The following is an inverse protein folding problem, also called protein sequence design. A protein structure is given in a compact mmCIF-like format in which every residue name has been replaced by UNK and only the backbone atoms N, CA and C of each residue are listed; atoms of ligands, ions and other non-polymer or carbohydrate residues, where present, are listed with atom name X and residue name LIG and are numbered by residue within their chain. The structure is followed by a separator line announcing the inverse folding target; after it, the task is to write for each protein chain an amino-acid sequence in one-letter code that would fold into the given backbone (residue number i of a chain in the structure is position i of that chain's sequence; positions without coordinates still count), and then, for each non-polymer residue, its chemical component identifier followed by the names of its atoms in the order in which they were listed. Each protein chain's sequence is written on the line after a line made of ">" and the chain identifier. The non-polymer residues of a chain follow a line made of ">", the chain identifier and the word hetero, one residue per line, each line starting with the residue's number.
data_IF_776911375963
#
_entry.id   IF_776911375963
#
_cell.length_a   1.000
_cell.length_b   1.000
_cell.length_c   1.000
_cell.angle_alpha   90.00
_cell.angle_beta   90.00
_cell.angle_gamma   90.00
#
_symmetry.space_group_name_H-M   'P 1'
#
loop_
_entity.id
_entity.type
_entity.pdbx_description
1 polymer ?
#
# COMPACT_ATOMS: atom_id res chain seq x y z
N UNK A 1 -1.42 -27.40 0.29
CA UNK A 1 -0.97 -26.33 1.55
C UNK A 1 -1.58 -24.77 0.75
N UNK A 2 -1.67 -24.03 1.30
CA UNK A 2 -2.15 -22.60 0.97
C UNK A 2 -1.27 -22.37 0.70
N UNK A 3 -1.06 -21.81 -0.61
CA UNK A 3 0.21 -21.33 -1.16
C UNK A 3 0.86 -19.61 -0.76
N UNK A 4 1.81 -19.98 -0.06
CA UNK A 4 2.83 -18.79 0.32
C UNK A 4 3.30 -17.37 -0.76
N UNK A 5 1.83 -17.15 -1.14
CA UNK A 5 2.32 -16.32 -2.42
C UNK A 5 2.22 -14.47 -1.66
N UNK A 6 3.18 -13.74 -2.74
CA UNK A 6 3.48 -12.52 -1.94
C UNK A 6 2.00 -11.58 -2.28
N UNK A 7 2.40 -10.30 -1.42
CA UNK A 7 0.85 -9.33 -1.07
C UNK A 7 1.51 -8.28 -0.16
N UNK A 8 0.54 -7.46 0.09
CA UNK A 8 0.67 -5.85 0.71
C UNK A 8 0.36 -5.97 2.73
N UNK A 9 1.46 -6.01 2.73
CA UNK A 9 0.77 -5.45 4.42
C UNK A 9 0.92 -4.01 4.14
N UNK A 10 -0.13 -3.80 5.37
CA UNK A 10 -0.70 -2.30 5.14
C UNK A 10 -0.66 -2.02 6.34
N UNK A 11 -0.83 -0.20 6.76
CA UNK A 11 -1.31 0.37 8.06
C UNK A 11 -2.60 1.50 7.52
N UNK A 12 -4.01 1.31 8.33
CA UNK A 12 -4.61 2.15 7.67
C UNK A 12 -4.86 2.95 9.08
N UNK A 13 -5.02 3.84 8.73
CA UNK A 13 -5.37 4.71 9.88
C UNK A 13 -7.22 4.99 10.04
N UNK A 14 -7.68 5.28 11.08
CA UNK A 14 -8.98 5.55 11.05
C UNK A 14 -9.43 6.78 12.09
N UNK A 15 -10.12 7.76 10.81
CA UNK A 15 -10.24 9.10 11.05
C UNK A 15 -10.73 9.68 12.17
N UNK A 16 -11.34 9.13 13.15
CA UNK A 16 -12.37 9.33 14.23
C UNK A 16 -11.59 9.03 14.94
N UNK A 17 -10.40 8.17 15.07
CA UNK A 17 -9.92 8.13 16.65
C UNK A 17 -8.24 7.72 15.91
N UNK A 18 -7.68 9.47 15.72
CA UNK A 18 -6.26 9.06 14.88
C UNK A 18 -5.01 8.72 15.58
N UNK A 19 -5.12 7.96 17.19
CA UNK A 19 -4.29 7.14 17.83
C UNK A 19 -4.53 5.67 17.44
N UNK A 20 -5.10 5.40 16.45
CA UNK A 20 -5.70 3.95 16.71
C UNK A 20 -5.35 3.50 14.57
N UNK A 21 -4.68 2.58 14.72
CA UNK A 21 -4.44 2.09 13.44
C UNK A 21 -4.88 0.75 13.19
N UNK A 22 -5.07 0.30 12.10
CA UNK A 22 -5.20 -0.50 11.54
C UNK A 22 -4.56 -1.86 11.03
N UNK A 23 -3.53 -2.78 10.98
CA UNK A 23 -2.68 -3.47 10.51
C UNK A 23 -2.94 -4.55 9.99
N UNK A 24 -2.52 -4.71 8.25
CA UNK A 24 -3.13 -6.75 8.13
C UNK A 24 -2.86 -6.47 6.99
N UNK A 25 -3.04 -7.43 6.61
CA UNK A 25 -3.06 -8.20 4.72
C UNK A 25 -3.94 -7.57 3.61
N UNK A 26 -2.94 -7.83 2.41
CA UNK A 26 -4.36 -8.37 1.15
C UNK A 26 -2.96 -8.99 0.73
N UNK A 27 -3.71 -9.80 -0.41
CA UNK A 27 -3.22 -10.18 -1.28
C UNK A 27 -3.36 -9.72 -2.95
N UNK A 28 -4.56 -8.44 -2.91
CA UNK A 28 -4.48 -7.75 -4.12
C UNK A 28 -4.13 -6.42 -3.46
N UNK A 29 -4.77 -5.04 -4.24
CA UNK A 29 -4.88 -3.71 -3.72
C UNK A 29 -5.02 -3.66 -2.42
N UNK A 30 -4.43 -2.66 -1.90
CA UNK A 30 -4.75 -2.16 -0.60
C UNK A 30 -5.93 -1.13 0.06
N UNK A 31 -5.87 -0.54 -1.62
CA UNK A 31 -7.09 0.35 -1.84
C UNK A 31 -8.86 -0.75 -2.68
N UNK A 32 -8.48 -1.99 -2.80
CA UNK A 32 -9.60 -2.45 -2.87
C UNK A 32 -10.17 -3.25 -1.62
N UNK A 33 -8.86 -3.18 -0.69
CA UNK A 33 -9.53 -4.14 0.51
C UNK A 33 -10.02 -3.02 1.75
N UNK A 34 -9.09 -1.82 1.04
CA UNK A 34 -10.25 -0.32 2.23
C UNK A 34 -11.37 -0.38 1.86
N UNK A 35 -12.10 -0.48 0.88
CA UNK A 35 -13.53 -0.54 0.12
C UNK A 35 -14.23 -1.71 0.62
N UNK A 36 -13.85 -2.86 0.68
CA UNK A 36 -14.31 -3.94 1.69
C UNK A 36 -14.04 -3.70 2.87
N UNK A 37 -13.53 -3.31 3.98
CA UNK A 37 -13.48 -3.17 4.85
C UNK A 37 -14.60 -1.83 5.01
N UNK A 38 -14.87 -1.07 4.29
CA UNK A 38 -15.97 0.12 4.63
C UNK A 38 -17.07 -0.81 4.21
N UNK A 39 -17.60 -1.12 5.38
CA UNK A 39 -19.35 -2.23 5.19
C UNK A 39 -20.17 -0.40 5.48
N UNK A 40 -21.40 -1.49 6.09
CA UNK A 40 -22.35 -0.24 6.41
C UNK A 40 -22.86 -0.21 8.26
N UNK A 41 -21.47 -0.60 8.52
CA UNK A 41 -21.21 -0.28 10.17
C UNK A 41 -20.01 0.55 10.64
N UNK A 42 -19.75 1.43 9.28
CA UNK A 42 -18.51 2.38 9.76
C UNK A 42 -19.44 4.18 8.80
N UNK A 43 -19.21 4.83 9.05
CA UNK A 43 -19.51 6.41 9.12
C UNK A 43 -18.84 7.36 7.64
N UNK A 44 -17.23 6.56 8.24
CA UNK A 44 -16.13 7.05 7.37
C UNK A 44 -15.23 5.51 7.06
N UNK A 45 -14.60 6.04 5.85
CA UNK A 45 -13.78 4.90 5.45
C UNK A 45 -12.22 5.08 6.31
N UNK A 46 -11.62 3.90 6.13
CA UNK A 46 -10.37 3.90 6.61
C UNK A 46 -9.40 4.92 5.65
N UNK A 47 -8.31 5.37 6.22
CA UNK A 47 -7.58 5.89 5.09
C UNK A 47 -6.08 5.20 4.94
N UNK A 48 -5.73 4.23 4.08
CA UNK A 48 -4.53 3.75 3.32
C UNK A 48 -3.35 4.97 4.19
N UNK A 49 -2.43 5.05 4.65
CA UNK A 49 -1.33 5.73 4.90
C UNK A 49 0.25 4.76 4.36
N UNK A 50 0.21 3.62 4.32
CA UNK A 50 1.14 3.01 3.96
C UNK A 50 1.23 1.63 3.34
N UNK A 51 1.77 0.74 2.91
CA UNK A 51 2.00 -0.31 2.74
C UNK A 51 3.16 -0.58 1.90
N UNK A 52 3.76 -1.85 2.39
CA UNK A 52 4.62 -2.97 1.88
C UNK A 52 4.50 -3.91 1.02
N UNK A 53 5.09 -4.37 -0.48
CA UNK A 53 5.18 -5.34 -1.22
C UNK A 53 5.93 -6.48 -0.53
N UNK A 54 5.40 -7.73 -0.20
CA UNK A 54 6.50 -8.42 0.21
C UNK A 54 6.19 -9.99 -0.20
N UNK A 55 7.05 -11.01 0.11
CA UNK A 55 6.97 -12.41 -0.33
C UNK A 55 6.12 -12.71 0.66
N UNK A 56 6.05 -12.57 2.10
CA UNK A 56 5.34 -13.68 2.86
C UNK A 56 4.39 -12.54 4.07
N UNK A 57 3.53 -11.91 3.28
CA UNK A 57 2.32 -11.07 4.01
C UNK A 57 2.10 -11.22 5.65
N UNK A 58 1.89 -12.73 5.52
CA UNK A 58 1.42 -13.32 6.82
C UNK A 58 2.20 -13.29 7.92
N UNK A 59 3.92 -13.63 7.65
CA UNK A 59 5.13 -13.39 8.46
C UNK A 59 4.84 -12.06 8.66
N UNK A 60 5.35 -10.97 8.14
CA UNK A 60 5.52 -10.09 8.10
C UNK A 60 4.02 -9.40 9.29
N UNK A 61 2.98 -9.35 8.74
CA UNK A 61 1.78 -8.74 9.83
C UNK A 61 1.46 -10.06 10.98
N UNK A 62 2.26 -10.86 11.18
CA UNK A 62 2.22 -11.61 12.11
C UNK A 62 3.36 -11.01 13.42
N UNK A 63 4.21 -10.87 12.77
CA UNK A 63 5.53 -10.12 13.15
C UNK A 63 4.92 -8.54 13.92
N UNK A 64 4.19 -7.72 13.21
CA UNK A 64 3.71 -6.54 13.29
C UNK A 64 2.72 -6.47 15.15
N UNK A 65 1.93 -7.76 15.03
CA UNK A 65 0.92 -8.13 15.58
C UNK A 65 1.31 -8.39 16.99
N UNK A 66 2.49 -9.58 17.01
CA UNK A 66 3.32 -9.39 17.96
C UNK A 66 3.89 -8.38 18.75
N UNK A 67 4.46 -7.74 17.75
CA UNK A 67 5.50 -6.39 18.51
C UNK A 67 4.45 -5.45 19.09
N UNK A 68 3.40 -5.31 18.55
CA UNK A 68 2.07 -4.55 19.48
C UNK A 68 0.70 -5.45 20.13
N UNK A 69 1.63 -6.35 20.48
CA UNK A 69 0.63 -7.23 21.42
C UNK A 69 0.09 -6.36 22.45
N UNK A 70 0.60 -5.71 22.99
CA UNK A 70 0.32 -5.15 24.49
C UNK A 70 -0.94 -3.71 24.23
N UNK A 71 -0.57 -3.19 22.84
CA UNK A 71 -1.27 -1.90 22.15
C UNK A 71 -2.40 -2.52 21.36
N UNK A 72 -2.71 -3.82 21.32
CA UNK A 72 -3.98 -4.22 21.02
C UNK A 72 -5.45 -3.72 21.58
N UNK A 73 -6.20 -3.38 20.69
CA UNK A 73 -7.32 -2.48 21.22
C UNK A 73 -8.20 -3.88 21.37
N UNK A 74 -8.43 -4.60 20.98
CA UNK A 74 -9.57 -5.67 20.84
C UNK A 74 -8.43 -7.32 20.07
N UNK A 75 -8.46 -8.44 20.61
CA UNK A 75 -8.09 -9.75 20.00
C UNK A 75 -8.73 -9.89 18.88
N UNK A 76 -10.17 -9.01 18.53
CA UNK A 76 -11.00 -9.95 17.51
C UNK A 76 -10.61 -8.62 16.23
N UNK A 77 -10.20 -7.52 16.62
CA UNK A 77 -10.19 -6.31 15.82
C UNK A 77 -8.84 -5.99 16.14
N UNK A 78 -7.97 -6.10 14.53
CA UNK A 78 -6.54 -5.67 14.26
C UNK A 78 -6.24 -4.69 14.26
N UNK A 79 -6.29 -3.74 15.50
CA UNK A 79 -6.59 -2.45 15.51
C UNK A 79 -5.80 -2.28 17.00
N UNK A 80 -4.55 -1.11 16.52
CA UNK A 80 -3.83 -0.95 17.71
C UNK A 80 -3.49 0.35 18.07
N UNK A 81 -3.20 1.35 19.67
CA UNK A 81 -3.19 2.00 20.19
C UNK A 81 -2.06 2.97 19.45
N UNK A 82 -1.24 2.80 18.87
CA UNK A 82 0.07 3.34 18.46
C UNK A 82 -0.45 4.48 17.77
N UNK A 83 0.91 5.73 17.16
CA UNK A 83 0.87 6.58 16.16
C UNK A 83 0.93 5.71 14.85
N UNK A 84 0.56 6.53 13.88
CA UNK A 84 0.81 5.87 12.36
C UNK A 84 1.78 6.37 11.76
N UNK A 85 2.72 6.98 12.72
CA UNK A 85 4.69 7.01 12.54
C UNK A 85 4.97 6.07 13.07
N UNK A 86 4.85 5.27 14.29
CA UNK A 86 5.50 4.22 14.92
C UNK A 86 4.67 2.56 13.72
N UNK A 87 3.70 2.84 13.44
CA UNK A 87 3.51 1.35 12.83
C UNK A 87 4.36 1.59 11.28
N UNK A 88 4.12 2.49 10.56
CA UNK A 88 4.94 2.79 9.38
C UNK A 88 6.21 2.13 9.78
N UNK A 89 7.07 3.19 10.84
CA UNK A 89 8.47 3.00 11.12
C UNK A 89 8.87 1.10 10.93
N UNK A 90 7.85 0.61 11.60
CA UNK A 90 7.45 -0.66 12.09
C UNK A 90 7.49 -1.75 11.47
N UNK A 91 6.35 -1.80 10.07
CA UNK A 91 6.59 -2.14 8.78
C UNK A 91 7.24 -1.96 8.23
N UNK A 92 7.95 -0.48 7.94
CA UNK A 92 9.09 -0.91 6.77
C UNK A 92 10.58 -1.27 7.44
N UNK A 93 11.33 -1.61 8.72
CA UNK A 93 11.56 -2.63 9.31
C UNK A 93 11.29 -4.21 9.55
N UNK A 94 9.95 -4.64 9.91
CA UNK A 94 9.91 -5.90 9.75
C UNK A 94 9.71 -6.48 7.92
N UNK A 95 9.21 -5.75 7.33
CA UNK A 95 9.46 -5.62 5.55
C UNK A 95 10.11 -5.63 5.14
N UNK A 96 11.44 -5.45 5.62
CA UNK A 96 12.90 -5.15 4.73
C UNK A 96 13.40 -6.85 4.57
N UNK A 97 13.42 -7.49 4.86
CA UNK A 97 13.82 -9.03 4.82
C UNK A 97 12.83 -9.64 3.38
N UNK A 98 11.48 -9.03 3.48
CA UNK A 98 10.71 -10.04 2.69
C UNK A 98 10.62 -8.87 1.60
N UNK A 99 10.72 -7.70 1.51
CA UNK A 99 10.68 -7.02 0.40
C UNK A 99 10.97 -7.42 -0.95
N UNK A 100 9.56 -7.25 -1.97
CA UNK A 100 10.50 -8.01 -3.10
C UNK A 100 9.87 -6.81 -4.01
N UNK A 101 10.71 -6.35 -5.17
CA UNK A 101 9.86 -5.47 -6.24
C UNK A 101 8.94 -6.25 -6.84
N UNK A 102 7.62 -5.29 -6.83
CA UNK A 102 6.30 -6.15 -7.37
C UNK A 102 6.58 -6.58 -8.90
N UNK A 103 6.64 -8.12 -9.36
CA UNK A 103 6.65 -8.18 -10.98
C UNK A 103 6.09 -7.23 -12.07
N UNK A 104 5.43 -6.46 -11.68
CA UNK A 104 4.95 -5.36 -12.64
C UNK A 104 5.93 -4.21 -12.91
N UNK A 105 7.42 -4.26 -11.52
CA UNK A 105 7.86 -2.97 -11.58
C UNK A 105 9.07 -3.64 -11.94
N UNK A 106 9.55 -4.65 -13.30
CA UNK A 106 10.12 -4.39 -13.94
C UNK A 106 9.59 -4.69 -15.02
N UNK A 107 9.35 -3.24 -16.00
CA UNK A 107 8.57 -2.94 -17.16
C UNK A 107 8.28 -1.74 -17.26
N UNK A 108 7.29 -1.41 -18.34
CA UNK A 108 6.74 0.03 -18.91
C UNK A 108 5.74 0.31 -18.44
N UNK A 109 5.20 0.83 -17.88
CA UNK A 109 4.07 1.71 -17.29
C UNK A 109 3.39 2.72 -18.08
N UNK A 110 2.33 2.88 -19.09
CA UNK A 110 1.80 3.80 -19.72
C UNK A 110 0.81 4.51 -18.78
N UNK A 111 1.31 5.61 -18.28
CA UNK A 111 0.85 6.73 -17.54
C UNK A 111 -0.12 7.83 -18.40
N UNK A 112 -0.01 8.02 -19.36
CA UNK A 112 -1.00 9.01 -20.61
C UNK A 112 -2.31 9.15 -19.92
N UNK A 113 -2.80 8.00 -19.96
CA UNK A 113 -4.40 8.09 -19.51
C UNK A 113 -4.82 8.45 -18.28
N UNK A 114 -3.77 8.41 -17.49
CA UNK A 114 -4.35 8.91 -15.59
C UNK A 114 -3.75 10.32 -15.66
N UNK A 115 -2.61 10.60 -16.41
CA UNK A 115 -2.14 12.20 -16.53
C UNK A 115 -3.35 12.73 -17.31
N UNK A 116 -3.67 12.60 -18.61
CA UNK A 116 -4.79 13.52 -18.92
C UNK A 116 -5.98 13.09 -18.27
N UNK A 117 -6.34 12.06 -17.56
CA UNK A 117 -7.68 12.12 -16.80
C UNK A 117 -7.33 13.11 -15.74
N UNK A 118 -6.08 13.60 -14.86
CA UNK A 118 -6.07 14.17 -13.92
C UNK A 118 -5.78 15.93 -14.50
N UNK A 119 -5.01 16.11 -14.95
CA UNK A 119 -4.48 17.31 -15.78
C UNK A 119 -4.54 17.32 -17.76
N UNK A 120 -5.39 17.02 -17.96
CA UNK A 120 -5.49 17.15 -19.28
C UNK A 120 -5.72 18.56 -19.80
N UNK A 121 -6.11 19.62 -19.32
CA UNK A 121 -5.90 21.12 -19.77
C UNK A 121 -4.63 21.96 -19.63
N UNK A 122 -3.74 21.01 -18.43
CA UNK A 122 -2.63 21.62 -18.86
C UNK A 122 -1.73 20.69 -19.15
N UNK A 123 -1.48 19.58 -20.09
CA UNK A 123 -0.83 18.56 -20.20
C UNK A 123 -0.20 19.07 -21.80
N UNK A 124 0.84 19.01 -22.07
CA UNK A 124 1.28 19.76 -23.10
C UNK A 124 0.58 18.35 -24.07
N UNK A 125 0.30 19.17 -25.52
CA UNK A 125 -0.81 18.81 -26.55
C UNK A 125 0.44 18.11 -27.36
N UNK A 126 1.36 18.19 -27.50
CA UNK A 126 2.05 17.10 -28.13
C UNK A 126 2.78 15.62 -27.37
N UNK A 127 2.56 15.69 -26.21
CA UNK A 127 3.19 14.37 -25.55
C UNK A 127 1.71 13.35 -25.71
N UNK A 128 1.78 12.40 -26.66
CA UNK A 128 1.38 11.02 -27.04
C UNK A 128 1.59 9.98 -26.10
N UNK A 129 2.57 9.58 -25.70
CA UNK A 129 2.62 8.74 -24.72
C UNK A 129 3.42 9.12 -22.99
N UNK A 130 3.19 8.85 -21.98
CA UNK A 130 4.40 9.04 -21.08
C UNK A 130 4.41 7.40 -20.30
N UNK A 131 5.76 6.77 -20.50
CA UNK A 131 5.87 5.24 -19.89
C UNK A 131 6.83 5.76 -18.72
N UNK A 132 6.84 5.17 -17.65
CA UNK A 132 7.34 5.01 -16.79
C UNK A 132 7.88 4.26 -16.74
N UNK A 133 9.42 3.83 -16.61
CA UNK A 133 10.30 2.67 -16.77
C UNK A 133 10.64 2.52 -15.54
N UNK A 134 10.93 1.20 -15.07
CA UNK A 134 11.24 0.84 -13.37
C UNK A 134 12.17 0.04 -13.79
N UNK A 135 13.47 0.03 -13.14
CA UNK A 135 14.61 -1.01 -13.89
C UNK A 135 15.34 -1.49 -12.42
N UNK A 136 16.44 -1.92 -11.97
CA UNK A 136 17.38 -1.95 -10.60
C UNK A 136 17.89 -0.61 -10.19
N UNK A 137 18.52 0.22 -11.79
CA UNK A 137 19.39 1.09 -11.65
C UNK A 137 18.43 2.92 -11.09
N UNK A 138 16.99 2.47 -11.36
CA UNK A 138 15.98 3.51 -10.89
C UNK A 138 14.84 3.39 -11.74
N UNK A 139 14.04 4.16 -11.66
CA UNK A 139 12.63 4.85 -12.34
C UNK A 139 12.88 6.41 -13.22
N UNK A 140 12.45 5.71 -14.20
CA UNK A 140 12.55 6.88 -15.41
C UNK A 140 11.42 7.03 -16.06
N UNK A 141 11.41 8.40 -16.32
CA UNK A 141 9.70 8.66 -17.01
C UNK A 141 10.47 9.24 -18.43
N UNK A 142 9.99 8.69 -19.75
CA UNK A 142 9.81 8.81 -21.07
C UNK A 142 8.29 9.38 -21.64
N UNK A 143 9.01 10.52 -22.03
CA UNK A 143 7.80 11.39 -22.91
C UNK A 143 8.12 11.21 -24.41
N UNK A 144 6.94 11.03 -25.41
CA UNK A 144 6.62 10.65 -26.65
C UNK A 144 6.31 11.73 -26.90
N UNK A 145 6.70 12.14 -27.98
CA UNK A 145 6.20 13.40 -28.66
C UNK A 145 6.33 13.25 -29.88
N UNK A 146 5.60 14.03 -30.62
CA UNK A 146 5.38 14.46 -32.12
C UNK A 146 6.51 15.54 -32.99
#
# INVERSE_FOLDING_TARGET
>A
MPTVGPGRVYVLLEPLKPKFVKIGFTRGETGERVRELHGTGRAVPLIAIWDEYVSDPERVEGALHSRFSEQRVSDKREFFAITPQTAVAALMHEAAPYRISPPWLEGHVNLFHRLYAKHGAILRSDIRRVEMIVTQEGVFILTVET
#
